data_IF_375395365026
#
_entry.id   IF_375395365026
#
_cell.length_a   1.000
_cell.length_b   1.000
_cell.length_c   1.000
_cell.angle_alpha   90.00
_cell.angle_beta   90.00
_cell.angle_gamma   90.00
#
_symmetry.space_group_name_H-M   'P 1'
#
loop_
_entity.id
_entity.type
_entity.pdbx_description
1 polymer ?
#
# COMPACT_ATOMS: atom_id res chain seq x y z
N UNK A 1 -22.36 -25.47 -2.31
CA UNK A 1 -21.78 -25.26 -1.12
C UNK A 1 -22.33 -23.41 -0.64
N UNK A 2 -22.60 -23.57 0.58
CA UNK A 2 -23.05 -21.96 1.52
C UNK A 2 -21.50 -21.21 1.56
N UNK A 3 -21.00 -20.47 0.79
CA UNK A 3 -20.23 -19.85 1.59
C UNK A 3 -19.61 -19.59 3.05
N UNK A 4 -18.51 -19.36 3.35
CA UNK A 4 -18.03 -19.26 4.77
C UNK A 4 -18.43 -17.94 5.25
N UNK A 5 -18.92 -17.38 6.23
CA UNK A 5 -19.33 -16.41 6.55
C UNK A 5 -18.02 -14.82 6.34
N UNK A 6 -16.76 -15.51 6.57
CA UNK A 6 -15.84 -14.57 6.33
C UNK A 6 -15.64 -14.04 4.73
N UNK A 7 -15.97 -15.46 4.01
CA UNK A 7 -15.99 -15.04 2.43
C UNK A 7 -16.59 -13.98 1.71
N UNK A 8 -18.19 -14.09 2.15
CA UNK A 8 -18.85 -13.25 2.27
C UNK A 8 -18.96 -11.70 2.55
N UNK A 9 -18.32 -11.46 4.01
CA UNK A 9 -17.46 -10.00 3.88
C UNK A 9 -16.68 -9.87 3.33
N UNK A 10 -15.72 -10.66 3.08
CA UNK A 10 -14.88 -10.10 1.66
C UNK A 10 -15.57 -9.76 0.73
N UNK A 11 -16.72 -10.57 -0.07
CA UNK A 11 -17.21 -10.08 -0.95
C UNK A 11 -17.76 -8.84 -1.22
N UNK A 12 -18.49 -8.67 -0.36
CA UNK A 12 -19.54 -7.05 -0.08
C UNK A 12 -18.13 -5.79 0.45
N UNK A 13 -17.30 -6.16 0.84
CA UNK A 13 -15.82 -5.10 1.15
C UNK A 13 -15.22 -5.23 -0.24
N UNK A 14 -14.95 -5.94 -0.98
CA UNK A 14 -14.86 -6.03 -2.31
C UNK A 14 -15.01 -5.37 -2.99
N UNK A 15 -16.36 -5.57 -3.56
CA UNK A 15 -17.66 -4.84 -4.38
C UNK A 15 -17.97 -3.22 -3.79
N UNK A 16 -18.16 -2.94 -2.82
CA UNK A 16 -18.80 -1.82 -2.04
C UNK A 16 -17.15 -0.75 -2.37
N UNK A 17 -16.20 -1.24 -2.30
CA UNK A 17 -15.12 -0.20 -2.45
C UNK A 17 -15.01 0.56 -4.15
N UNK A 18 -15.18 2.11 -4.62
CA UNK A 18 -14.99 2.02 -5.74
C UNK A 18 -13.62 2.07 -6.19
N UNK A 19 -12.70 2.08 -7.02
CA UNK A 19 -11.23 1.93 -7.20
C UNK A 19 -10.79 3.10 -7.30
N UNK A 20 -11.35 4.36 -7.24
CA UNK A 20 -11.13 5.72 -6.85
C UNK A 20 -12.24 6.20 -6.71
N UNK A 21 -11.81 7.09 -5.74
CA UNK A 21 -13.42 8.29 -5.13
C UNK A 21 -13.86 8.91 -6.79
N UNK A 22 -14.71 8.52 -7.36
CA UNK A 22 -15.89 8.68 -7.79
C UNK A 22 -15.24 10.42 -8.07
N UNK A 23 -14.41 10.87 -9.46
CA UNK A 23 -14.54 12.49 -9.53
C UNK A 23 -16.03 12.61 -10.35
N UNK A 24 -16.53 13.96 -9.82
CA UNK A 24 -17.45 14.24 -10.31
C UNK A 24 -17.34 14.49 -11.44
N UNK A 25 -18.27 14.04 -12.73
CA UNK A 25 -18.51 14.47 -14.41
C UNK A 25 -17.92 15.88 -15.02
N UNK A 26 -18.13 16.50 -13.96
CA UNK A 26 -17.97 18.07 -14.36
C UNK A 26 -16.62 19.06 -13.33
N UNK A 27 -15.89 17.72 -12.39
CA UNK A 27 -14.63 17.78 -11.79
C UNK A 27 -13.52 18.36 -12.31
N UNK A 28 -12.45 19.18 -12.31
CA UNK A 28 -11.51 19.49 -13.24
C UNK A 28 -10.99 18.51 -13.08
N UNK A 29 -9.53 18.26 -13.95
CA UNK A 29 -8.71 16.96 -14.24
C UNK A 29 -7.69 17.76 -14.04
N UNK A 30 -6.69 16.94 -13.45
CA UNK A 30 -4.68 17.43 -14.12
C UNK A 30 -4.16 16.97 -15.35
N UNK A 31 -4.42 17.81 -15.99
CA UNK A 31 -3.71 17.83 -17.50
C UNK A 31 -2.31 18.17 -17.80
N UNK A 32 -1.70 17.40 -18.19
CA UNK A 32 -0.23 17.60 -18.23
C UNK A 32 0.11 17.63 -19.90
N UNK A 33 0.82 18.40 -20.29
CA UNK A 33 1.95 18.63 -21.97
C UNK A 33 2.45 17.80 -21.76
N UNK A 34 2.47 16.22 -22.50
CA UNK A 34 2.79 15.22 -22.11
C UNK A 34 4.21 15.44 -23.40
N UNK A 35 5.36 15.72 -23.20
CA UNK A 35 6.97 15.53 -23.54
C UNK A 35 7.17 13.90 -23.53
N UNK A 36 7.80 12.91 -24.53
CA UNK A 36 7.61 11.79 -24.18
C UNK A 36 8.72 11.64 -23.43
N UNK A 37 9.12 10.98 -22.16
CA UNK A 37 10.49 10.94 -21.20
C UNK A 37 10.79 9.32 -21.54
N UNK A 38 12.09 9.18 -21.83
CA UNK A 38 12.66 7.77 -21.88
C UNK A 38 11.88 7.39 -20.48
N UNK A 39 12.08 8.02 -19.36
CA UNK A 39 11.45 7.25 -18.01
C UNK A 39 9.92 6.86 -18.25
N UNK A 40 9.25 7.19 -18.87
CA UNK A 40 7.56 7.02 -19.28
C UNK A 40 7.71 5.32 -20.33
N UNK A 41 8.80 5.61 -21.59
CA UNK A 41 8.67 4.28 -22.03
C UNK A 41 8.99 3.19 -21.03
N UNK A 42 10.24 3.79 -20.40
CA UNK A 42 10.65 2.31 -19.44
C UNK A 42 9.77 1.91 -18.72
N UNK A 43 8.81 2.81 -17.41
CA UNK A 43 7.96 2.29 -16.59
C UNK A 43 7.04 1.68 -17.26
N UNK A 44 6.57 2.26 -18.42
CA UNK A 44 5.52 1.02 -19.50
C UNK A 44 5.69 0.07 -19.56
N UNK A 45 7.24 -0.67 -19.92
CA UNK A 45 7.22 -1.55 -20.14
C UNK A 45 7.62 -2.51 -18.80
N UNK A 46 7.99 -1.52 -17.44
CA UNK A 46 7.85 -2.55 -16.35
C UNK A 46 6.44 -2.76 -16.44
N UNK A 47 5.63 -1.49 -16.16
CA UNK A 47 3.70 -1.86 -15.84
C UNK A 47 3.33 -3.17 -16.53
N UNK A 48 3.75 -3.61 -17.53
CA UNK A 48 3.12 -4.56 -18.51
C UNK A 48 3.61 -5.79 -18.26
N UNK A 49 4.58 -6.11 -17.23
CA UNK A 49 5.15 -7.25 -17.16
C UNK A 49 5.30 -7.61 -15.17
N UNK A 50 4.28 -6.85 -14.68
CA UNK A 50 5.08 -6.55 -13.20
C UNK A 50 3.09 -6.76 -12.44
N UNK A 51 3.10 -7.50 -11.76
CA UNK A 51 2.32 -7.69 -11.01
C UNK A 51 1.56 -6.41 -9.93
N UNK A 52 -0.01 -6.38 -10.26
CA UNK A 52 -0.41 -5.01 -9.58
C UNK A 52 -0.23 -4.84 -8.26
N UNK A 53 0.37 -5.82 -7.54
CA UNK A 53 0.87 -6.34 -6.30
C UNK A 53 2.57 -6.29 -6.15
N UNK A 54 3.10 -5.04 -7.07
CA UNK A 54 4.19 -4.92 -7.09
C UNK A 54 4.38 -3.55 -7.62
N UNK A 55 3.61 -2.90 -8.48
CA UNK A 55 3.33 -1.23 -8.91
C UNK A 55 3.36 -0.34 -7.43
N UNK A 56 2.64 -0.58 -7.02
CA UNK A 56 2.62 0.36 -5.15
C UNK A 56 4.12 0.71 -5.16
N UNK A 57 4.71 -0.23 -4.79
CA UNK A 57 6.23 -0.21 -4.52
C UNK A 57 7.11 0.49 -5.51
N UNK A 58 6.71 0.47 -6.42
CA UNK A 58 7.89 1.36 -7.48
C UNK A 58 6.92 2.71 -7.53
N UNK A 59 5.68 3.13 -7.52
CA UNK A 59 5.19 4.47 -7.28
C UNK A 59 5.57 5.10 -6.50
N UNK A 60 5.10 4.30 -4.91
CA UNK A 60 5.71 4.50 -3.46
C UNK A 60 7.46 4.99 -3.65
N UNK A 61 8.18 4.43 -4.20
CA UNK A 61 9.80 4.43 -4.55
C UNK A 61 9.87 5.70 -5.28
N UNK A 62 9.18 6.02 -6.46
CA UNK A 62 9.45 7.29 -7.46
C UNK A 62 8.76 8.45 -6.20
N UNK A 63 7.94 8.11 -5.48
CA UNK A 63 7.44 9.75 -4.75
C UNK A 63 8.57 9.65 -3.67
N UNK A 64 9.25 8.84 -3.04
CA UNK A 64 9.96 8.97 -1.83
C UNK A 64 11.20 9.68 -2.05
N UNK A 65 11.89 9.18 -4.00
CA UNK A 65 12.51 9.90 -4.52
C UNK A 65 12.29 11.40 -4.34
N UNK A 66 11.24 11.52 -5.48
CA UNK A 66 10.76 13.06 -5.65
C UNK A 66 10.80 14.08 -4.38
N UNK A 67 10.44 13.50 -3.60
CA UNK A 67 10.32 14.13 -1.71
C UNK A 67 11.62 14.19 -1.47
N UNK A 68 12.51 13.48 -1.51
CA UNK A 68 14.11 13.81 -1.12
C UNK A 68 14.62 14.51 -1.78
N UNK A 69 14.52 14.18 -2.99
CA UNK A 69 14.92 15.38 -3.98
C UNK A 69 15.00 16.79 -3.78
N UNK A 70 13.49 16.89 -3.60
CA UNK A 70 12.85 18.23 -3.22
C UNK A 70 13.57 18.64 -1.34
N UNK A 71 13.40 18.28 -0.63
CA UNK A 71 13.73 18.44 0.45
C UNK A 71 15.02 19.20 0.67
N UNK A 72 16.22 18.70 -0.67
CA UNK A 72 17.24 18.94 -0.10
C UNK A 72 17.47 19.88 -1.24
N UNK A 73 16.84 20.35 -1.89
CA UNK A 73 17.08 21.21 -3.17
C UNK A 73 16.00 23.11 -2.47
N UNK A 74 16.97 23.92 -2.60
CA UNK A 74 16.33 25.14 -1.79
C UNK A 74 14.78 25.83 -2.61
N UNK A 75 14.20 24.89 -3.65
CA UNK A 75 13.25 25.44 -4.23
C UNK A 75 11.99 25.24 -3.05
N UNK A 76 12.10 26.21 -2.30
CA UNK A 76 10.75 26.55 -0.97
C UNK A 76 9.01 27.10 -1.88
N UNK A 77 8.79 26.52 -3.39
CA UNK A 77 7.52 26.70 -4.14
C UNK A 77 6.96 25.95 -3.12
N UNK A 78 5.58 27.20 -3.13
CA UNK A 78 4.48 26.61 -2.93
C UNK A 78 3.94 25.63 -4.17
N UNK A 79 2.82 24.78 -3.81
CA UNK A 79 2.34 23.64 -4.06
C UNK A 79 3.27 22.59 -4.37
N UNK A 80 3.72 22.10 -3.50
CA UNK A 80 4.34 20.52 -3.81
C UNK A 80 3.64 19.36 -4.29
N UNK A 81 2.47 19.46 -3.92
CA UNK A 81 1.14 18.51 -4.67
C UNK A 81 1.50 18.58 -6.28
N UNK A 82 0.98 20.08 -6.60
CA UNK A 82 0.62 19.98 -7.86
C UNK A 82 2.53 19.36 -8.71
N UNK A 83 3.29 20.13 -8.19
CA UNK A 83 4.72 19.32 -9.00
C UNK A 83 4.85 18.43 -8.76
N UNK A 84 4.54 17.17 -7.91
CA UNK A 84 4.31 16.17 -7.49
C UNK A 84 3.53 15.09 -8.48
N UNK A 85 2.46 15.68 -8.79
CA UNK A 85 1.59 14.62 -9.38
C UNK A 85 1.67 15.02 -11.30
N UNK A 86 2.01 16.13 -11.50
CA UNK A 86 3.18 16.61 -13.05
C UNK A 86 3.73 15.63 -13.34
N UNK A 87 5.15 15.69 -11.99
CA UNK A 87 5.90 14.85 -12.36
C UNK A 87 5.85 13.20 -12.39
N UNK A 88 5.10 12.93 -11.56
CA UNK A 88 4.55 11.57 -11.41
C UNK A 88 3.38 10.71 -13.05
N UNK A 89 2.94 12.01 -13.40
CA UNK A 89 2.56 11.84 -15.03
C UNK A 89 3.42 12.01 -15.67
N UNK A 90 4.50 12.74 -16.07
CA UNK A 90 5.45 12.89 -16.98
C UNK A 90 5.94 11.90 -17.07
N UNK A 91 6.51 11.02 -15.79
CA UNK A 91 7.34 9.83 -15.67
C UNK A 91 6.34 8.34 -15.85
N UNK A 92 5.46 8.61 -16.17
CA UNK A 92 4.03 7.83 -16.35
C UNK A 92 3.84 6.90 -15.70
N UNK A 93 4.30 7.32 -14.28
CA UNK A 93 3.40 6.71 -12.82
C UNK A 93 2.14 6.73 -12.84
N UNK A 94 1.64 7.69 -13.49
CA UNK A 94 0.12 8.13 -12.91
C UNK A 94 -0.29 8.34 -14.49
N UNK A 95 -1.58 7.96 -14.80
CA UNK A 95 -2.43 8.65 -16.13
C UNK A 95 -2.58 10.11 -15.81
N UNK A 96 -2.52 10.53 -17.34
CA UNK A 96 -2.99 11.83 -17.38
C UNK A 96 -4.33 12.13 -17.51
N UNK A 97 -4.97 13.21 -17.04
CA UNK A 97 -5.81 13.45 -17.26
C UNK A 97 -6.92 12.51 -16.41
N UNK A 98 -6.80 11.83 -15.23
CA UNK A 98 -7.32 10.95 -14.66
C UNK A 98 -7.48 11.58 -13.45
N UNK A 99 -6.73 12.08 -12.58
CA UNK A 99 -6.72 12.71 -11.13
C UNK A 99 -7.62 14.11 -11.34
N UNK A 100 -8.84 14.39 -10.10
CA UNK A 100 -9.10 15.73 -10.00
C UNK A 100 -8.11 16.65 -9.38
N UNK A 101 -8.18 17.82 -9.80
CA UNK A 101 -7.42 19.05 -9.28
C UNK A 101 -7.50 19.10 -7.52
N UNK A 102 -8.47 18.44 -7.39
CA UNK A 102 -9.05 19.18 -5.54
C UNK A 102 -7.61 18.20 -4.71
N UNK A 103 -7.24 16.98 -5.62
CA UNK A 103 -6.11 15.69 -5.02
C UNK A 103 -4.82 16.53 -4.76
N UNK A 104 -4.71 17.76 -5.76
CA UNK A 104 -3.61 18.46 -4.90
C UNK A 104 -3.22 19.02 -3.67
N UNK A 105 -4.31 19.57 -3.41
CA UNK A 105 -4.65 20.58 -1.94
C UNK A 105 -4.76 19.62 -0.80
N UNK A 106 -5.09 18.09 -1.34
CA UNK A 106 -5.04 16.92 -0.15
C UNK A 106 -3.53 16.64 -0.12
N UNK A 107 -2.70 16.65 -1.19
CA UNK A 107 -1.47 16.00 -1.34
C UNK A 107 -0.37 17.02 -0.76
N UNK A 108 -0.87 18.49 -0.79
CA UNK A 108 -0.42 19.67 0.32
C UNK A 108 0.05 19.39 1.23
N UNK A 109 -1.85 19.30 1.82
CA UNK A 109 -1.69 18.86 2.93
C UNK A 109 -1.08 17.67 3.84
N UNK A 110 -0.83 16.76 3.03
CA UNK A 110 -0.27 15.19 3.82
C UNK A 110 1.25 15.92 3.61
N UNK A 111 1.87 16.20 2.70
CA UNK A 111 3.35 16.31 2.34
C UNK A 111 3.41 18.01 3.79
N UNK A 112 2.69 18.79 3.80
CA UNK A 112 3.09 19.91 4.98
C UNK A 112 3.48 19.02 6.44
N UNK A 113 2.37 18.28 6.65
CA UNK A 113 1.90 17.86 7.94
C UNK A 113 3.34 16.84 8.17
N UNK A 114 3.86 16.35 7.29
CA UNK A 114 5.22 15.17 7.32
C UNK A 114 6.64 16.60 7.96
N UNK A 115 6.82 17.48 6.48
CA UNK A 115 7.39 18.62 6.58
C UNK A 115 7.42 19.27 8.04
N UNK A 116 6.22 19.66 8.65
CA UNK A 116 6.43 20.29 9.65
C UNK A 116 7.26 19.33 11.03
N UNK A 117 6.39 18.01 10.79
CA UNK A 117 7.04 16.86 11.94
C UNK A 117 8.48 16.83 11.92
N UNK A 118 9.11 16.63 10.54
CA UNK A 118 9.98 16.32 10.30
C UNK A 118 11.14 17.40 10.81
N UNK A 119 10.81 19.05 10.45
CA UNK A 119 11.70 20.61 11.20
C UNK A 119 11.24 19.79 12.68
N UNK A 120 10.53 19.40 13.34
CA UNK A 120 10.33 19.44 14.90
C UNK A 120 11.40 18.20 15.70
N UNK A 121 10.97 17.33 15.07
CA UNK A 121 11.81 15.70 15.11
C UNK A 121 13.37 16.29 15.26
N UNK A 122 13.69 16.59 13.67
CA UNK A 122 15.05 16.67 13.54
C UNK A 122 15.59 17.86 12.95
N UNK A 123 15.88 19.22 14.08
CA UNK A 123 15.93 20.51 13.72
C UNK A 123 17.86 20.21 13.06
N UNK A 124 18.41 19.59 13.78
CA UNK A 124 19.53 19.84 13.23
C UNK A 124 20.25 19.22 11.86
N UNK A 125 20.44 20.35 10.87
CA UNK A 125 20.46 20.09 9.31
C UNK A 125 21.86 18.88 9.25
N UNK A 126 22.61 18.84 10.00
CA UNK A 126 23.83 18.14 9.80
C UNK A 126 24.05 16.19 10.26
N UNK A 127 23.11 16.13 11.37
CA UNK A 127 23.45 15.12 12.05
C UNK A 127 23.18 13.70 11.62
N UNK A 128 23.96 12.79 11.56
CA UNK A 128 23.64 11.11 11.21
C UNK A 128 21.81 10.85 11.34
N UNK A 129 21.77 11.44 13.15
CA UNK A 129 20.30 11.12 12.95
C UNK A 129 19.51 11.68 12.33
N UNK A 130 19.29 12.86 11.81
CA UNK A 130 18.29 13.37 11.17
C UNK A 130 18.20 12.69 10.02
N UNK A 131 19.67 11.98 9.48
CA UNK A 131 19.53 11.27 8.09
C UNK A 131 18.35 10.40 8.41
N UNK A 132 18.85 9.59 9.50
CA UNK A 132 18.07 8.37 9.70
C UNK A 132 16.34 8.78 9.70
N UNK A 133 16.16 9.86 10.80
CA UNK A 133 14.91 10.44 11.12
C UNK A 133 13.91 10.75 9.89
N UNK A 134 14.55 11.34 8.45
CA UNK A 134 13.91 11.90 7.35
C UNK A 134 13.74 11.03 6.45
N UNK A 135 14.99 9.85 6.27
CA UNK A 135 14.85 8.75 5.49
C UNK A 135 13.42 7.71 6.40
N UNK A 136 13.11 7.82 7.29
CA UNK A 136 11.96 7.25 8.14
C UNK A 136 10.64 7.77 7.96
N UNK A 137 10.78 8.91 8.18
CA UNK A 137 9.17 9.78 8.38
C UNK A 137 9.06 10.23 6.90
N UNK A 138 10.21 10.28 5.79
CA UNK A 138 9.85 10.53 4.17
C UNK A 138 9.49 8.62 3.77
N UNK A 139 9.49 7.75 4.30
CA UNK A 139 9.39 6.78 3.84
C UNK A 139 7.93 6.50 3.81
N UNK A 140 7.31 7.03 5.25
CA UNK A 140 5.99 6.66 5.61
C UNK A 140 5.40 8.08 4.46
N UNK A 141 5.50 9.17 4.31
CA UNK A 141 5.43 10.18 4.07
C UNK A 141 4.69 9.89 2.36
N UNK A 142 5.75 8.87 1.70
CA UNK A 142 5.84 8.57 0.19
C UNK A 142 4.56 7.41 0.22
N UNK A 143 4.56 6.31 1.23
CA UNK A 143 3.02 5.36 1.10
C UNK A 143 1.89 6.13 1.57
N UNK A 144 1.76 7.22 2.54
CA UNK A 144 0.48 7.95 2.17
C UNK A 144 0.22 8.58 1.11
N UNK A 145 0.83 9.30 0.69
CA UNK A 145 0.90 9.79 -0.84
C UNK A 145 0.06 8.75 -1.72
N UNK A 146 1.06 7.71 -1.58
CA UNK A 146 0.76 6.93 -2.99
C UNK A 146 -0.77 6.13 -2.80
N UNK A 147 -1.09 5.72 -1.19
CA UNK A 147 -2.66 5.30 -0.66
C UNK A 147 -3.38 6.37 -1.46
N UNK A 148 -3.01 7.85 -1.02
CA UNK A 148 -4.01 8.81 -1.60
C UNK A 148 -4.16 9.15 -2.80
N UNK A 149 -3.48 8.80 -3.89
CA UNK A 149 -3.03 8.53 -5.22
C UNK A 149 -4.02 7.53 -5.78
N UNK A 150 -3.66 6.25 -5.46
CA UNK A 150 -4.11 4.93 -5.77
C UNK A 150 -4.31 4.15 -4.41
N UNK A 151 -5.46 4.11 -4.02
CA UNK A 151 -6.10 3.33 -3.01
C UNK A 151 -6.39 2.08 -3.46
N UNK A 152 -5.88 1.04 -2.37
CA UNK A 152 -5.87 -0.47 -2.38
C UNK A 152 -6.63 -0.72 -1.88
N UNK A 153 -7.71 -0.19 -2.19
CA UNK A 153 -9.18 -0.81 -1.31
C UNK A 153 -9.76 -2.31 -1.32
N UNK A 154 -9.15 -3.03 -2.97
CA UNK A 154 -9.34 -4.57 -3.20
C UNK A 154 -8.74 -5.28 -2.00
N UNK A 155 -7.29 -4.76 -2.73
CA UNK A 155 -5.86 -5.13 -1.67
C UNK A 155 -6.41 -5.51 -0.20
N UNK A 156 -7.04 -4.54 0.45
CA UNK A 156 -7.37 -4.30 1.84
C UNK A 156 -8.11 -5.20 2.16
N UNK A 157 -9.49 -5.14 1.03
CA UNK A 157 -10.28 -6.47 1.19
C UNK A 157 -9.84 -7.78 1.22
N UNK A 158 -9.07 -8.19 0.72
CA UNK A 158 -8.26 -9.50 0.26
C UNK A 158 -7.39 -9.73 2.13
N UNK A 159 -6.53 -8.69 2.45
CA UNK A 159 -6.03 -8.57 3.58
C UNK A 159 -7.04 -9.22 4.91
N UNK A 160 -8.15 -8.42 4.98
CA UNK A 160 -9.14 -8.22 5.99
C UNK A 160 -9.79 -10.03 5.85
N UNK A 161 -10.26 -10.13 4.69
CA UNK A 161 -10.38 -12.00 4.44
C UNK A 161 -9.41 -12.85 4.65
N UNK A 162 -8.52 -12.51 4.55
CA UNK A 162 -7.45 -13.65 4.79
C UNK A 162 -7.35 -13.80 6.21
N UNK A 163 -7.31 -12.71 7.01
CA UNK A 163 -7.07 -12.50 8.26
C UNK A 163 -7.94 -12.96 9.34
N UNK A 164 -9.44 -12.48 8.89
CA UNK A 164 -10.19 -13.46 9.29
C UNK A 164 -10.47 -15.07 9.25
N UNK A 165 -10.21 -15.70 8.18
CA UNK A 165 -10.21 -16.37 7.66
C UNK A 165 -8.85 -17.42 8.26
N UNK A 166 -7.45 -16.79 8.48
CA UNK A 166 -6.36 -17.24 9.28
C UNK A 166 -6.18 -16.97 10.59
N UNK A 167 -6.78 -15.94 11.53
CA UNK A 167 -7.19 -15.90 13.13
C UNK A 167 -7.30 -17.18 13.46
N UNK A 168 -8.35 -17.56 13.30
CA UNK A 168 -8.55 -18.85 14.21
C UNK A 168 -7.94 -20.29 14.21
N UNK A 169 -6.68 -20.45 12.93
CA UNK A 169 -6.03 -21.57 12.10
C UNK A 169 -4.60 -21.38 12.68
N UNK A 170 -3.98 -19.97 13.38
CA UNK A 170 -2.74 -19.30 13.57
C UNK A 170 -2.47 -20.07 15.03
N UNK A 171 -2.12 -21.66 15.30
CA UNK A 171 -1.54 -21.81 16.12
C UNK A 171 -0.36 -21.75 16.20
N UNK A 172 0.15 -21.44 15.63
CA UNK A 172 1.36 -20.40 15.41
C UNK A 172 2.03 -19.14 16.03
N UNK A 173 1.01 -18.57 16.44
CA UNK A 173 0.40 -17.32 17.16
C UNK A 173 0.27 -17.34 18.25
N UNK A 174 -0.01 -18.64 19.31
CA UNK A 174 -0.11 -19.19 20.51
C UNK A 174 1.60 -18.63 21.21
N UNK A 175 2.51 -18.67 20.26
CA UNK A 175 4.07 -18.54 21.07
C UNK A 175 4.03 -16.90 21.61
N UNK A 176 2.72 -15.91 21.04
CA UNK A 176 2.34 -14.98 21.38
C UNK A 176 1.92 -14.53 22.23
N UNK A 177 1.49 -14.23 23.82
CA UNK A 177 0.56 -14.18 25.02
C UNK A 177 -0.03 -12.99 24.86
N UNK A 178 0.72 -11.90 24.42
CA UNK A 178 -0.22 -10.55 24.04
C UNK A 178 -1.28 -10.61 22.57
N UNK A 179 -2.49 -10.26 22.90
CA UNK A 179 -3.52 -11.07 22.03
C UNK A 179 -3.31 -9.95 20.55
N UNK A 180 -2.73 -8.59 21.29
CA UNK A 180 -2.91 -7.65 20.24
C UNK A 180 -1.64 -7.70 19.55
N UNK A 181 -0.64 -8.13 20.08
CA UNK A 181 1.04 -7.78 19.33
C UNK A 181 0.95 -9.34 18.49
N UNK A 182 -0.25 -10.50 18.87
CA UNK A 182 -0.59 -11.40 18.01
C UNK A 182 -1.13 -11.11 16.70
N UNK A 183 -2.23 -10.41 16.79
CA UNK A 183 -3.00 -9.95 15.90
C UNK A 183 -2.27 -8.95 14.94
N UNK A 184 -1.76 -7.98 15.49
CA UNK A 184 -0.83 -7.09 14.62
C UNK A 184 0.57 -7.96 13.62
N UNK A 185 1.24 -9.01 14.38
CA UNK A 185 2.22 -9.71 13.52
C UNK A 185 1.42 -10.84 12.81
N UNK A 186 0.08 -11.32 13.06
CA UNK A 186 -0.85 -11.76 11.47
C UNK A 186 -0.71 -10.84 10.58
N UNK A 187 -1.24 -9.99 11.34
CA UNK A 187 -1.84 -9.04 9.88
C UNK A 187 -0.21 -8.21 9.23
N UNK A 188 1.06 -8.24 9.95
CA UNK A 188 2.62 -8.03 9.26
C UNK A 188 2.57 -8.84 8.16
N UNK A 189 2.29 -10.13 8.89
CA UNK A 189 2.66 -11.69 8.00
C UNK A 189 1.54 -11.45 6.43
N UNK A 190 0.73 -11.35 6.80
CA UNK A 190 -0.30 -10.93 6.06
C UNK A 190 0.04 -9.66 4.76
N UNK A 191 0.31 -9.18 5.00
CA UNK A 191 0.89 -7.84 4.36
C UNK A 191 2.22 -8.08 3.72
N UNK A 192 2.65 -8.76 3.97
CA UNK A 192 4.49 -9.11 3.76
C UNK A 192 3.88 -10.42 2.49
N UNK A 193 2.94 -11.47 2.50
CA UNK A 193 2.99 -12.21 1.91
C UNK A 193 1.77 -12.03 0.79
N UNK A 194 0.91 -11.73 1.20
CA UNK A 194 -0.43 -11.28 0.38
C UNK A 194 0.10 -10.02 -1.01
N UNK A 195 0.26 -8.69 0.06
CA UNK A 195 0.34 -7.79 -0.60
C UNK A 195 2.11 -7.26 -1.12
N UNK A 196 2.88 -8.00 -0.72
CA UNK A 196 4.33 -7.92 -0.74
C UNK A 196 4.59 -6.43 -0.19
N UNK A 197 4.08 -5.69 0.44
CA UNK A 197 4.78 -4.62 1.76
C UNK A 197 5.87 -4.56 1.95
N UNK A 198 6.30 -3.61 1.92
CA UNK A 198 7.88 -3.44 1.93
C UNK A 198 7.86 -2.55 3.88
N UNK A 199 8.86 -2.59 4.38
CA UNK A 199 9.00 -2.28 5.74
C UNK A 199 8.21 -0.58 5.57
N UNK A 200 8.51 0.51 4.77
CA UNK A 200 7.96 1.52 4.38
C UNK A 200 5.88 1.32 4.76
N UNK A 201 5.65 0.36 4.04
CA UNK A 201 4.21 0.06 3.79
C UNK A 201 3.83 -0.28 5.36
N UNK A 202 4.70 -1.38 5.96
CA UNK A 202 3.76 -1.67 7.14
C UNK A 202 4.96 -0.89 8.54
N UNK A 203 4.88 0.01 8.67
CA UNK A 203 5.62 1.24 9.16
C UNK A 203 4.07 2.18 9.05
N UNK A 204 3.63 2.80 8.01
CA UNK A 204 2.60 3.40 7.52
C UNK A 204 1.39 2.80 8.82
N UNK A 205 0.61 1.15 7.93
CA UNK A 205 -0.19 0.92 9.02
C UNK A 205 -0.13 0.84 10.37
N UNK A 206 1.06 0.90 10.61
CA UNK A 206 1.21 0.53 12.05
C UNK A 206 1.25 1.91 12.88
N UNK A 207 1.99 3.24 12.76
CA UNK A 207 1.35 4.32 12.59
C UNK A 207 0.17 4.74 12.82
N UNK A 208 -0.44 4.27 11.43
CA UNK A 208 -1.90 4.49 11.81
C UNK A 208 -2.53 3.77 13.06
N UNK A 209 -2.35 2.78 13.30
CA UNK A 209 -2.82 1.74 14.29
C UNK A 209 -2.50 2.72 15.63
N UNK A 210 -1.41 2.56 16.01
CA UNK A 210 -0.82 2.88 17.10
C UNK A 210 -1.54 4.88 17.74
N UNK A 211 -1.29 5.47 16.33
CA UNK A 211 -1.88 7.04 16.41
C UNK A 211 -3.09 7.56 15.77
N UNK A 212 -3.92 6.85 15.49
CA UNK A 212 -5.42 7.55 15.48
C UNK A 212 -5.52 9.01 15.66
N UNK A 213 -5.74 9.36 14.66
CA UNK A 213 -5.97 10.63 14.11
C UNK A 213 -4.74 11.16 13.15
N UNK A 214 -3.65 10.48 13.07
CA UNK A 214 -2.88 10.67 11.98
C UNK A 214 -2.94 11.15 10.52
N UNK A 215 -3.52 10.19 9.46
CA UNK A 215 -4.37 10.21 8.51
C UNK A 215 -5.03 11.91 8.33
N UNK A 216 -5.55 12.20 9.34
CA UNK A 216 -6.79 13.40 9.64
C UNK A 216 -6.19 14.33 9.50
N UNK A 217 -5.14 14.32 9.86
CA UNK A 217 -3.86 15.13 10.12
C UNK A 217 -4.29 16.10 11.35
N UNK A 218 -4.82 15.11 12.86
CA UNK A 218 -5.10 15.88 14.04
C UNK A 218 -3.75 16.65 14.80
N UNK A 219 -4.12 18.10 15.11
CA UNK A 219 -2.84 18.41 15.34
C UNK A 219 -2.59 18.11 16.70
N UNK A 220 -3.73 17.11 17.76
CA UNK A 220 -2.98 16.64 19.13
C UNK A 220 -2.02 14.92 18.36
N UNK A 221 -2.84 14.77 17.01
CA UNK A 221 -1.60 13.37 17.15
C UNK A 221 -0.11 13.30 16.18
N UNK A 222 -0.21 15.16 15.70
CA UNK A 222 0.92 15.61 15.21
C UNK A 222 1.61 15.80 16.30
N UNK A 223 1.27 16.72 17.29
CA UNK A 223 2.14 16.87 18.48
C UNK A 223 2.25 16.07 19.18
N UNK A 224 1.76 14.81 19.42
CA UNK A 224 2.21 14.35 20.45
C UNK A 224 3.12 13.04 19.37
N UNK A 225 2.87 12.76 18.56
CA UNK A 225 4.01 12.23 17.57
C UNK A 225 5.15 12.63 17.49
N UNK A 226 4.89 14.17 17.47
CA UNK A 226 6.59 15.08 17.50
C UNK A 226 7.09 14.88 18.72
N UNK A 227 6.34 14.94 19.95
CA UNK A 227 7.52 15.25 21.15
C UNK A 227 7.62 13.31 21.47
N UNK A 228 7.03 12.67 20.91
CA UNK A 228 6.92 11.11 21.43
C UNK A 228 7.67 10.38 19.73
N UNK A 229 8.45 10.53 18.99
CA UNK A 229 8.98 10.35 17.98
C UNK A 229 9.78 9.22 18.16
N UNK A 230 10.85 9.39 18.98
CA UNK A 230 11.56 7.82 18.97
C UNK A 230 11.07 6.73 19.96
N UNK A 231 10.56 7.14 20.90
CA UNK A 231 9.63 6.31 21.46
C UNK A 231 8.37 5.25 20.81
N UNK A 232 7.72 5.94 19.53
CA UNK A 232 6.70 5.57 18.36
C UNK A 232 7.20 4.84 17.67
N UNK A 233 8.62 5.43 17.18
CA UNK A 233 10.01 5.06 16.16
C UNK A 233 10.13 3.40 16.72
N UNK A 234 10.09 3.32 17.90
CA UNK A 234 11.25 2.07 18.44
C UNK A 234 10.26 0.91 18.77
N UNK A 235 8.92 1.35 19.33
CA UNK A 235 7.14 0.23 19.38
C UNK A 235 7.41 -0.18 18.01
N UNK A 236 7.05 0.94 16.86
CA UNK A 236 7.48 0.00 15.65
C UNK A 236 8.46 -1.17 15.11
N UNK A 237 9.40 0.01 14.93
CA UNK A 237 10.41 -1.14 15.16
C UNK A 237 10.82 -2.37 15.40
N UNK A 238 10.49 -2.20 16.45
CA UNK A 238 9.82 -3.98 17.51
C UNK A 238 8.93 -4.33 17.11
N UNK A 239 7.87 -4.13 16.20
CA UNK A 239 6.88 -5.05 15.64
C UNK A 239 7.38 -5.60 14.37
N UNK A 240 8.36 -4.01 13.88
CA UNK A 240 8.80 -5.11 12.21
C UNK A 240 9.95 -5.94 12.39
N UNK A 241 10.54 -5.83 13.69
CA UNK A 241 11.90 -6.52 13.73
C UNK A 241 11.67 -8.01 14.63
N UNK A 242 10.26 -8.20 14.73
CA UNK A 242 9.66 -8.80 16.01
C UNK A 242 10.79 -10.53 15.99
N UNK A 243 11.19 -11.28 16.78
CA UNK A 243 11.76 -12.73 16.33
C UNK A 243 10.83 -13.83 15.48
N UNK A 244 9.28 -13.90 15.72
CA UNK A 244 8.64 -14.70 15.28
C UNK A 244 8.15 -14.48 13.86
N UNK A 245 8.45 -13.08 13.59
CA UNK A 245 7.89 -12.62 12.12
C UNK A 245 8.09 -12.90 10.96
N UNK A 246 9.49 -14.22 10.73
CA UNK A 246 9.96 -14.49 9.62
C UNK A 246 8.97 -16.39 9.65
N UNK A 247 8.65 -16.84 10.52
CA UNK A 247 8.04 -17.85 10.73
C UNK A 247 6.87 -17.71 10.28
N UNK A 248 5.91 -16.59 11.07
CA UNK A 248 4.83 -16.19 10.73
C UNK A 248 4.36 -15.69 9.48
N UNK A 249 5.23 -15.20 8.47
CA UNK A 249 5.48 -15.31 7.14
C UNK A 249 5.65 -16.42 6.39
N UNK A 250 6.45 -16.93 6.57
CA UNK A 250 6.49 -18.55 6.04
C UNK A 250 5.36 -19.34 6.10
N UNK A 251 4.81 -19.32 7.08
CA UNK A 251 3.36 -19.98 7.51
C UNK A 251 2.24 -19.28 6.60
N UNK A 252 1.81 -17.69 6.37
CA UNK A 252 0.96 -17.41 6.02
C UNK A 252 1.38 -17.63 4.49
N UNK A 253 2.41 -16.98 4.11
CA UNK A 253 2.92 -17.48 2.48
C UNK A 253 2.53 -18.80 1.76
N UNK A 254 2.06 -19.58 2.64
CA UNK A 254 1.40 -21.07 1.98
C UNK A 254 0.28 -20.49 1.33
N UNK A 255 -0.63 -20.15 2.64
CA UNK A 255 -1.55 -19.77 1.97
C UNK A 255 -2.09 -18.40 1.13
N UNK A 256 -1.37 -17.42 1.02
CA UNK A 256 -1.59 -16.41 0.22
C UNK A 256 -1.53 -16.48 -1.22
N UNK A 257 -1.27 -17.51 -2.10
CA UNK A 257 -1.68 -18.38 -3.01
C UNK A 257 -3.17 -18.51 -3.52
N UNK A 258 -3.77 -18.79 -2.61
CA UNK A 258 -5.24 -19.24 -2.44
C UNK A 258 -5.93 -17.74 -2.54
N UNK A 259 -5.57 -16.88 -1.65
CA UNK A 259 -6.55 -15.56 -1.79
C UNK A 259 -5.99 -14.43 -2.98
N UNK A 260 -4.62 -15.08 -3.35
CA UNK A 260 -3.83 -14.36 -4.88
C UNK A 260 -5.02 -15.14 -6.17
N UNK A 261 -4.84 -16.19 -5.79
CA UNK A 261 -5.88 -17.31 -6.75
C UNK A 261 -7.66 -15.93 -6.60
N UNK A 262 -8.22 -16.26 -5.46
CA UNK A 262 -9.12 -14.99 -5.16
C UNK A 262 -9.84 -14.11 -5.72
N UNK A 263 -8.26 -13.27 -5.55
CA UNK A 263 -8.24 -11.69 -6.26
C UNK A 263 -8.39 -11.93 -7.66
N UNK A 264 -7.56 -12.81 -8.20
CA UNK A 264 -7.29 -13.02 -9.95
C UNK A 264 -9.29 -13.43 -10.49
N UNK A 265 -10.21 -14.10 -9.77
CA UNK A 265 -11.29 -14.45 -10.19
C UNK A 265 -12.36 -12.99 -10.28
N UNK A 266 -12.15 -12.71 -8.46
CA UNK A 266 -12.72 -11.63 -8.23
C UNK A 266 -12.97 -10.12 -9.60
N UNK A 267 -11.62 -9.70 -9.78
CA UNK A 267 -11.36 -9.29 -10.78
C UNK A 267 -11.51 -9.58 -12.01
N UNK A 268 -11.74 -11.03 -12.43
CA UNK A 268 -12.13 -11.32 -14.01
C UNK A 268 -13.39 -11.26 -13.87
N UNK A 269 -14.06 -11.84 -12.98
CA UNK A 269 -15.73 -11.80 -12.84
C UNK A 269 -16.27 -10.77 -12.21
N UNK A 270 -15.76 -10.25 -11.66
CA UNK A 270 -16.93 -9.03 -10.52
C UNK A 270 -17.93 -9.47 -9.96
N UNK A 271 -18.84 -8.88 -10.13
CA UNK A 271 -20.60 -8.86 -9.56
C UNK A 271 -20.56 -10.62 -9.49
N UNK A 272 -20.36 -10.71 -10.99
CA UNK A 272 -20.72 -12.46 -11.24
C UNK A 272 -20.38 -13.59 -10.50
N UNK A 273 -19.55 -12.89 -10.30
CA UNK A 273 -18.50 -14.02 -9.03
C UNK A 273 -19.06 -14.97 -8.33
N UNK A 274 -20.18 -14.42 -7.69
CA UNK A 274 -21.41 -14.72 -6.75
C UNK A 274 -21.79 -15.85 -7.27
N UNK A 275 -22.36 -16.21 -8.63
CA UNK A 275 -23.08 -17.07 -9.38
C UNK A 275 -21.92 -18.38 -9.85
N UNK A 276 -20.46 -17.73 -9.73
CA UNK A 276 -19.57 -19.26 -10.00
C UNK A 276 -19.11 -19.11 -9.08
N UNK A 277 -19.14 -19.17 -7.64
CA UNK A 277 -19.34 -20.27 -6.99
C UNK A 277 -20.78 -21.18 -6.34
N UNK A 278 -21.84 -21.26 -7.05
CA UNK A 278 -22.56 -21.85 -6.92
C UNK A 278 -22.69 -22.88 -8.02
N UNK A 279 -21.53 -22.68 -9.02
CA UNK A 279 -21.63 -23.92 -9.95
C UNK A 279 -20.39 -24.60 -10.11
N UNK A 280 -20.13 -26.00 -8.93
CA UNK A 280 -18.90 -26.44 -8.46
C UNK A 280 -17.62 -26.57 -10.04
N UNK A 281 -17.90 -27.21 -10.85
CA UNK A 281 -17.52 -27.54 -12.55
C UNK A 281 -16.71 -26.47 -12.89
N UNK A 282 -17.65 -25.16 -12.86
CA UNK A 282 -17.22 -24.10 -13.69
C UNK A 282 -16.13 -23.02 -12.76
N UNK A 283 -16.39 -23.38 -11.93
CA UNK A 283 -15.20 -22.71 -10.42
C UNK A 283 -14.39 -23.82 -10.03
N UNK A 284 -14.28 -24.92 -10.43
CA UNK A 284 -12.64 -25.56 -10.34
C UNK A 284 -11.83 -25.10 -11.81
N UNK A 285 -12.71 -25.47 -12.76
CA UNK A 285 -12.04 -24.66 -13.98
C UNK A 285 -11.71 -23.51 -14.07
N UNK A 286 -12.04 -22.56 -13.55
CA UNK A 286 -11.80 -21.16 -13.75
C UNK A 286 -10.55 -21.04 -12.45
N UNK A 287 -10.45 -22.01 -11.45
CA UNK A 287 -9.75 -21.86 -10.71
C UNK A 287 -8.07 -21.93 -11.26
N UNK A 288 -8.51 -23.49 -12.43
CA UNK A 288 -7.27 -24.05 -12.64
C UNK A 288 -6.50 -23.13 -14.14
N UNK A 289 -7.24 -22.57 -14.80
CA UNK A 289 -7.13 -21.62 -15.30
C UNK A 289 -6.19 -19.94 -15.01
N UNK A 290 -6.73 -19.88 -13.56
CA UNK A 290 -6.09 -18.56 -12.70
C UNK A 290 -4.72 -19.32 -12.78
N UNK A 291 -4.78 -20.54 -11.94
CA UNK A 291 -3.17 -21.24 -11.00
C UNK A 291 -2.65 -21.41 -12.86
N UNK A 292 -3.03 -21.71 -13.78
CA UNK A 292 -2.02 -21.87 -14.85
C UNK A 292 -1.76 -20.92 -15.95
N UNK A 293 -1.99 -20.03 -15.67
CA UNK A 293 -1.98 -18.25 -16.18
C UNK A 293 -0.59 -17.89 -14.70
N UNK A 294 -1.04 -18.09 -13.44
CA UNK A 294 -0.08 -17.48 -12.82
C UNK A 294 1.16 -18.54 -13.01
N UNK A 295 1.03 -19.78 -13.10
CA UNK A 295 2.55 -20.65 -13.39
C UNK A 295 3.32 -20.15 -14.62
N UNK A 296 2.77 -19.94 -15.66
CA UNK A 296 3.02 -19.27 -17.06
C UNK A 296 3.88 -18.10 -16.74
N UNK A 297 3.48 -17.12 -16.13
CA UNK A 297 3.83 -15.94 -15.65
C UNK A 297 5.06 -16.45 -14.32
N UNK A 298 5.27 -17.38 -13.41
CA UNK A 298 6.40 -17.22 -12.60
C UNK A 298 7.46 -18.20 -13.40
N UNK A 299 7.19 -18.77 -14.74
CA UNK A 299 8.04 -19.67 -15.84
C UNK A 299 8.84 -18.87 -16.16
N UNK A 300 8.33 -17.46 -16.82
CA UNK A 300 8.92 -16.37 -17.95
C UNK A 300 9.90 -15.70 -17.10
N UNK A 301 9.71 -15.70 -15.50
CA UNK A 301 10.07 -14.57 -15.09
C UNK A 301 11.46 -15.36 -14.21
N UNK A 302 11.41 -16.84 -13.85
CA UNK A 302 12.22 -17.44 -13.52
C UNK A 302 13.67 -17.66 -14.82
N UNK A 303 13.07 -17.42 -16.03
CA UNK A 303 14.10 -17.86 -17.00
C UNK A 303 14.28 -16.44 -17.71
N UNK A 304 14.63 -15.53 -16.59
CA UNK A 304 15.04 -13.86 -16.91
C UNK A 304 15.75 -13.28 -16.03
N UNK A 305 15.99 -14.21 -14.61
CA UNK A 305 16.53 -13.63 -13.64
C UNK A 305 17.91 -14.95 -13.70
#
# INVERSE_FOLDING_TARGET
MNASQPIIRLLEAYWRQPDQAPAHPQEPKVKVQMTISRLAFVYEKIRNVIDYKDEHLIRKNAIERMLKRRLYTEDKKRHFGLLLVEELIRAGYLPNNMLPERVIGELDIIIEKYLRTLLAVAPNRLTKQRRAAVNWILSICATEIEHKLVPQTKQDALVEGMYAVLRKDVDLANDISDPTERDVQVYIAIHRALIKSDWPIIRYHLLNFYLPGWLESDPRAIEYFTQNFNVLKDVIERQVNHPLGDRLFRFVKRFSVLFVILGDLLEKHGQNFQFLIHDQEEFEREIRIACAVRYKKANIRLRRS
#
